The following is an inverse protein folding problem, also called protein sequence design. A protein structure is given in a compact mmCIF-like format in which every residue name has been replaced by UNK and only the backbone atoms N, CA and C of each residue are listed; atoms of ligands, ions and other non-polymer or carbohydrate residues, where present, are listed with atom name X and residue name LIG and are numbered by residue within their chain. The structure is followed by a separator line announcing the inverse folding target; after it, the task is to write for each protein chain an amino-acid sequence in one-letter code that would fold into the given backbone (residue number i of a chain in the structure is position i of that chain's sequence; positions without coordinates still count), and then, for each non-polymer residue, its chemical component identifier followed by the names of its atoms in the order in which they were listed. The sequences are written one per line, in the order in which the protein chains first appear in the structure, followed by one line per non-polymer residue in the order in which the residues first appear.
data_IF_465515120892
#
_entry.id   IF_465515120892
#
_cell.length_a   1.000
_cell.length_b   1.000
_cell.length_c   1.000
_cell.angle_alpha   90.00
_cell.angle_beta   90.00
_cell.angle_gamma   90.00
#
_symmetry.space_group_name_H-M   'P 1'
#
loop_
_entity.id
_entity.type
_entity.pdbx_description
1 polymer ?
#
# COMPACT_ATOMS: atom_id res chain seq x y z
N UNK A 1 -11.79 9.25 1.38
CA UNK A 1 -11.55 7.87 0.79
C UNK A 1 -11.14 7.37 1.29
N UNK A 2 -11.17 6.08 1.99
CA UNK A 2 -10.14 5.15 2.64
C UNK A 2 -8.88 5.20 2.34
N UNK A 3 -7.38 5.38 2.81
CA UNK A 3 -6.23 5.20 2.03
C UNK A 3 -5.34 4.13 2.60
N UNK A 4 -4.98 2.95 1.96
CA UNK A 4 -4.35 1.94 2.20
C UNK A 4 -2.78 2.11 1.52
N UNK A 5 -2.07 1.93 2.67
CA UNK A 5 -0.52 2.01 2.25
C UNK A 5 -0.26 0.47 2.15
N UNK A 6 0.37 0.18 0.91
CA UNK A 6 0.64 -1.02 0.56
C UNK A 6 2.12 -1.20 0.89
N UNK A 7 3.09 -2.27 1.61
CA UNK A 7 4.38 -2.12 2.14
C UNK A 7 5.05 -3.45 1.22
N UNK A 8 4.11 -4.15 0.81
CA UNK A 8 5.13 -5.40 0.17
C UNK A 8 5.64 -4.85 -1.49
N UNK A 9 6.88 -5.29 -2.14
CA UNK A 9 7.33 -5.01 -3.59
C UNK A 9 8.17 -6.13 -3.97
N UNK A 10 7.99 -6.23 -5.20
CA UNK A 10 6.89 -6.40 -5.83
C UNK A 10 5.07 -6.13 -5.61
N UNK A 11 4.16 -5.34 -5.68
CA UNK A 11 2.58 -5.69 -5.17
C UNK A 11 1.40 -5.93 -7.29
N UNK A 12 0.75 -6.92 -6.91
CA UNK A 12 -0.14 -6.74 -8.23
C UNK A 12 0.69 -6.81 -9.50
N UNK A 13 2.03 -6.99 -9.44
CA UNK A 13 2.86 -6.97 -10.33
C UNK A 13 2.62 -8.34 -11.82
N UNK A 14 2.10 -9.99 -10.92
CA UNK A 14 1.27 -10.82 -11.99
C UNK A 14 0.10 -10.69 -12.09
N UNK A 15 -0.87 -10.18 -11.34
CA UNK A 15 -1.58 -10.28 -11.40
C UNK A 15 -2.60 -8.86 -10.49
N UNK A 16 -3.18 -8.03 -11.05
CA UNK A 16 -3.84 -6.69 -11.09
C UNK A 16 -5.44 -6.94 -9.99
N UNK A 17 -5.57 -8.13 -10.20
CA UNK A 17 -7.11 -8.30 -8.71
C UNK A 17 -6.83 -7.77 -7.57
N UNK A 18 -6.38 -7.43 -7.15
CA UNK A 18 -6.32 -6.62 -5.63
C UNK A 18 -6.15 -5.05 -5.67
N UNK A 19 -5.76 -5.05 -6.93
CA UNK A 19 -6.01 -3.03 -7.05
C UNK A 19 -7.33 -2.57 -7.81
N UNK A 20 -7.78 -4.00 -8.62
CA UNK A 20 -8.96 -3.34 -9.16
C UNK A 20 -9.95 -3.85 -7.70
N UNK A 21 -9.87 -4.49 -6.66
CA UNK A 21 -10.86 -4.47 -5.63
C UNK A 21 -10.40 -3.00 -4.90
N UNK A 22 -9.52 -2.76 -4.67
CA UNK A 22 -9.37 -1.19 -4.09
C UNK A 22 -9.81 -0.24 -4.77
N UNK A 23 -9.52 0.01 -5.84
CA UNK A 23 -10.47 0.71 -6.53
C UNK A 23 -11.92 0.78 -6.83
N UNK A 24 -12.55 -0.51 -7.38
CA UNK A 24 -14.08 -0.76 -7.05
C UNK A 24 -14.30 -0.44 -5.77
N UNK A 25 -13.80 -0.37 -4.84
CA UNK A 25 -14.40 -0.16 -3.57
C UNK A 25 -14.25 1.15 -3.21
N UNK A 26 -13.77 1.88 -4.14
CA UNK A 26 -13.16 3.48 -3.64
C UNK A 26 -12.19 2.98 -2.65
N UNK A 27 -11.18 2.95 -2.75
CA UNK A 27 -9.98 2.79 -1.87
C UNK A 27 -8.70 3.28 -2.67
N UNK A 28 -8.58 4.73 -2.18
CA UNK A 28 -6.80 4.88 -2.06
C UNK A 28 -5.80 4.47 -2.07
N UNK A 29 -5.17 4.34 -3.14
CA UNK A 29 -3.64 3.47 -2.06
C UNK A 29 -2.48 4.00 -2.75
N UNK A 30 -1.41 3.76 -1.83
CA UNK A 30 0.14 3.61 -2.25
C UNK A 30 0.54 2.28 -2.29
N UNK A 31 1.25 1.59 -3.69
CA UNK A 31 2.20 0.90 -3.13
C UNK A 31 3.49 1.71 -2.49
N UNK A 32 4.22 0.67 -1.90
CA UNK A 32 5.87 1.47 -1.32
C UNK A 32 6.53 2.05 -2.56
N UNK A 33 6.46 3.32 -2.55
CA UNK A 33 7.34 4.38 -3.63
C UNK A 33 8.83 4.11 -3.39
N UNK A 34 9.06 3.60 -2.22
CA UNK A 34 10.71 3.05 -2.36
C UNK A 34 11.48 2.28 -2.64
N UNK A 35 10.21 1.20 -3.22
CA UNK A 35 10.41 0.22 -3.83
C UNK A 35 11.61 -0.92 -3.05
N UNK A 36 11.60 -1.00 -1.94
CA UNK A 36 12.59 -2.06 -0.97
C UNK A 36 11.44 -2.72 0.31
N UNK A 37 12.24 -3.31 1.12
CA UNK A 37 11.74 -2.98 2.70
C UNK A 37 11.84 -1.31 3.04
N UNK A 38 10.94 -1.27 3.75
CA UNK A 38 10.53 -0.32 4.74
C UNK A 38 11.38 -0.35 5.81
N UNK A 39 12.20 0.79 6.75
CA UNK A 39 12.77 0.28 7.47
C UNK A 39 11.77 1.06 9.03
N UNK A 40 11.71 0.86 9.71
CA UNK A 40 11.00 0.80 10.71
C UNK A 40 10.48 2.59 10.96
N UNK A 41 11.53 3.60 10.73
CA UNK A 41 11.62 5.01 10.98
C UNK A 41 10.52 5.33 9.68
N UNK A 42 11.14 4.93 8.44
CA UNK A 42 10.46 5.15 7.40
C UNK A 42 9.09 4.61 7.23
N UNK A 43 8.61 3.65 8.13
CA UNK A 43 6.97 2.87 8.11
C UNK A 43 6.16 4.20 8.79
N UNK A 44 7.11 4.79 10.23
CA UNK A 44 6.45 5.30 11.57
C UNK A 44 5.90 6.71 10.73
N UNK A 45 6.96 7.24 9.76
CA UNK A 45 6.64 8.42 8.77
C UNK A 45 5.31 8.26 7.87
N UNK A 46 5.43 7.31 7.36
CA UNK A 46 4.44 6.87 6.56
C UNK A 46 2.81 7.23 7.02
N UNK A 47 2.62 5.92 8.18
CA UNK A 47 1.68 6.09 8.19
C UNK A 47 0.87 7.12 8.94
N UNK A 48 1.35 8.44 9.14
CA UNK A 48 0.03 9.22 9.74
C UNK A 48 -0.81 9.51 8.54
N UNK A 49 -0.28 9.23 7.21
CA UNK A 49 -1.37 9.25 5.72
C UNK A 49 -2.83 8.80 5.55
N UNK A 50 -2.36 7.33 6.47
CA UNK A 50 -3.07 6.21 5.84
C UNK A 50 -3.94 5.73 7.15
N UNK A 51 -5.01 5.28 6.47
CA UNK A 51 -6.26 4.40 7.21
C UNK A 51 -6.15 3.03 7.70
N UNK A 52 -5.01 2.30 6.59
CA UNK A 52 -5.19 0.57 6.68
C UNK A 52 -3.24 0.68 6.25
N UNK A 53 -2.73 -0.43 7.06
CA UNK A 53 -1.85 -1.05 6.14
C UNK A 53 -2.27 -2.48 4.75
N UNK A 54 -1.14 -2.81 4.24
CA UNK A 54 -1.17 -4.07 3.57
C UNK A 54 0.05 -5.02 3.68
N UNK A 55 0.63 -5.38 4.53
CA UNK A 55 2.07 -6.03 4.44
C UNK A 55 1.32 -7.63 4.33
N UNK A 56 2.77 -7.94 3.91
CA UNK A 56 2.87 -9.31 3.22
C UNK A 56 4.07 -10.23 3.79
#
# INVERSE_FOLDING_TARGET
MPKALITTVPFADKNRLPIELLESAGIDYLVNPIGRKLKEDELAEMLADFDVIIAG
#
